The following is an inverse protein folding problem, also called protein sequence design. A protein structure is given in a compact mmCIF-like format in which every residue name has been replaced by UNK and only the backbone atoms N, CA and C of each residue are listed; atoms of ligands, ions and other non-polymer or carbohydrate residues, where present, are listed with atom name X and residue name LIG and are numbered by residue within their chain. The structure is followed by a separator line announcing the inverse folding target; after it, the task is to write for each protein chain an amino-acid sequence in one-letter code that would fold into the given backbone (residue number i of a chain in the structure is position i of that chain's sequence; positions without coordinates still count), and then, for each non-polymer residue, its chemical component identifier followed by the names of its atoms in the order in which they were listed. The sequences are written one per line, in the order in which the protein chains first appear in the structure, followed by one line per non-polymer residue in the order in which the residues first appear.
data_IF_428870887170
#
_entry.id   IF_428870887170
#
_cell.length_a   1.000
_cell.length_b   1.000
_cell.length_c   1.000
_cell.angle_alpha   90.00
_cell.angle_beta   90.00
_cell.angle_gamma   90.00
#
_symmetry.space_group_name_H-M   'P 1'
#
loop_
_entity.id
_entity.type
_entity.pdbx_description
1 polymer ?
#
# COMPACT_ATOMS: atom_id res chain seq x y z
N UNK A 1 -8.09 0.89 -17.06
CA UNK A 1 -8.10 -0.62 -16.25
C UNK A 1 -8.11 -1.72 -17.09
N UNK A 2 -7.63 -2.63 -17.32
CA UNK A 2 -7.24 -3.89 -17.98
C UNK A 2 -8.35 -4.61 -17.72
N UNK A 3 -9.15 -4.38 -18.70
CA UNK A 3 -10.88 -5.37 -18.35
C UNK A 3 -10.38 -7.19 -18.42
N UNK A 4 -9.49 -7.18 -19.12
CA UNK A 4 -9.20 -8.61 -19.20
C UNK A 4 -8.09 -9.46 -18.34
N UNK A 5 -7.83 -8.27 -17.12
CA UNK A 5 -7.10 -8.58 -16.52
C UNK A 5 -7.75 -8.86 -15.38
N UNK A 6 -8.65 -7.55 -15.08
CA UNK A 6 -9.77 -7.20 -13.56
C UNK A 6 -11.27 -7.10 -14.22
N UNK A 7 -11.86 -8.10 -13.98
CA UNK A 7 -13.11 -8.28 -14.17
C UNK A 7 -13.80 -6.87 -13.19
N UNK A 8 -13.97 -6.78 -12.08
CA UNK A 8 -14.34 -6.23 -11.40
C UNK A 8 -13.36 -5.44 -9.92
N UNK A 9 -13.79 -3.88 -9.17
CA UNK A 9 -12.63 -3.39 -8.13
C UNK A 9 -13.34 -2.91 -7.65
N UNK A 10 -13.91 -3.57 -6.43
CA UNK A 10 -14.60 -3.02 -5.23
C UNK A 10 -14.42 -2.83 -4.05
N UNK A 11 -14.49 -1.38 -3.26
CA UNK A 11 -14.61 -1.61 -1.88
C UNK A 11 -14.83 -2.85 -1.09
N UNK A 12 -14.19 -3.67 -0.15
CA UNK A 12 -14.97 -4.50 0.83
C UNK A 12 -13.83 -4.36 1.99
N UNK A 13 -14.94 -4.74 3.05
CA UNK A 13 -14.55 -4.98 4.45
C UNK A 13 -13.35 -6.03 4.58
N UNK A 14 -12.10 -5.36 5.62
CA UNK A 14 -11.11 -6.01 5.21
C UNK A 14 -11.56 -7.14 5.89
N UNK A 15 -12.11 -8.10 7.04
CA UNK A 15 -12.29 -8.63 7.75
C UNK A 15 -12.91 -9.81 6.49
N UNK A 16 -14.15 -9.45 5.86
CA UNK A 16 -14.30 -10.16 5.13
C UNK A 16 -13.09 -10.46 3.59
N UNK A 17 -12.47 -10.07 3.29
CA UNK A 17 -11.48 -10.20 2.44
C UNK A 17 -10.41 -11.04 3.50
N UNK A 18 -10.07 -10.96 4.56
CA UNK A 18 -9.15 -11.72 5.44
C UNK A 18 -9.54 -12.90 5.92
N UNK A 19 -11.30 -13.50 5.89
CA UNK A 19 -11.97 -14.71 6.35
C UNK A 19 -12.28 -15.29 4.92
N UNK A 20 -12.63 -14.94 3.55
CA UNK A 20 -12.68 -15.14 2.83
C UNK A 20 -11.81 -16.40 2.43
N UNK A 21 -12.17 -17.61 1.84
CA UNK A 21 -11.79 -19.51 1.72
C UNK A 21 -11.51 -19.33 0.33
N UNK A 22 -11.68 -17.88 -1.14
CA UNK A 22 -11.47 -18.04 -1.89
C UNK A 22 -10.39 -17.11 -2.25
N UNK A 23 -9.74 -16.54 -1.59
CA UNK A 23 -8.81 -15.39 -1.64
C UNK A 23 -7.06 -16.11 -0.73
N UNK A 24 -6.67 -16.03 -1.91
CA UNK A 24 -5.26 -16.47 -1.54
C UNK A 24 -4.39 -16.49 -0.20
N UNK A 25 -3.51 -17.19 0.29
CA UNK A 25 -2.93 -16.96 1.57
C UNK A 25 -1.81 -15.62 1.36
N UNK A 26 -1.36 -15.90 0.31
CA UNK A 26 -0.23 -14.63 -0.46
C UNK A 26 -0.87 -13.24 -0.11
N UNK A 27 -2.54 -13.04 -0.53
CA UNK A 27 -3.00 -11.73 -0.99
C UNK A 27 -3.29 -11.47 0.60
N UNK A 28 -3.50 -12.21 1.49
CA UNK A 28 -3.88 -11.96 2.94
C UNK A 28 -2.88 -11.68 3.66
N UNK A 29 -1.53 -12.33 3.75
CA UNK A 29 -0.75 -11.95 3.98
C UNK A 29 0.10 -10.02 3.84
N UNK A 30 -0.11 -10.09 2.64
CA UNK A 30 0.21 -8.61 1.87
C UNK A 30 -0.83 -7.32 3.06
N UNK A 31 -2.10 -7.52 2.79
CA UNK A 31 -2.95 -6.57 3.44
C UNK A 31 -2.90 -6.67 4.74
N UNK A 32 -2.69 -8.07 5.96
CA UNK A 32 -2.07 -7.94 7.50
C UNK A 32 -0.79 -7.12 7.23
N UNK A 33 -0.14 -7.17 6.73
CA UNK A 33 1.59 -6.50 6.68
C UNK A 33 0.97 -4.93 6.48
N UNK A 34 0.28 -4.74 5.30
CA UNK A 34 -0.10 -3.06 5.15
C UNK A 34 -0.59 -3.01 6.49
N UNK A 35 -1.95 -3.28 7.28
CA UNK A 35 -2.92 -3.03 8.24
C UNK A 35 -1.55 -2.58 9.66
N UNK A 36 -0.89 -3.37 9.91
CA UNK A 36 0.14 -3.38 10.69
C UNK A 36 1.30 -2.56 10.97
N UNK A 37 2.09 -1.98 9.97
CA UNK A 37 2.44 -1.04 9.29
C UNK A 37 2.05 0.50 9.45
N UNK A 38 3.13 0.93 9.88
CA UNK A 38 2.70 2.88 9.69
C UNK A 38 2.59 3.44 7.95
N UNK A 39 3.11 2.26 7.38
CA UNK A 39 3.85 2.26 6.06
C UNK A 39 4.59 3.10 5.83
N UNK A 40 4.52 4.37 4.64
CA UNK A 40 5.27 5.04 4.11
C UNK A 40 4.90 6.64 4.38
N UNK A 41 5.72 7.68 4.59
CA UNK A 41 4.91 8.98 4.52
C UNK A 41 5.67 10.00 3.28
N UNK A 42 5.08 11.04 2.45
CA UNK A 42 6.11 11.85 1.87
C UNK A 42 7.06 12.33 2.51
N UNK A 43 8.31 12.42 2.58
CA UNK A 43 9.21 13.34 2.42
C UNK A 43 9.98 13.65 1.77
N UNK A 44 10.59 15.30 1.83
CA UNK A 44 11.27 15.93 1.74
C UNK A 44 13.04 15.60 2.00
N UNK A 45 14.11 15.12 1.12
CA UNK A 45 15.10 15.23 1.43
C UNK A 45 16.09 16.32 0.95
N UNK A 46 16.62 16.91 1.95
CA UNK A 46 17.32 17.91 1.71
C UNK A 46 18.78 18.10 0.56
N UNK A 47 18.75 18.75 -0.54
CA UNK A 47 19.31 19.07 -1.34
C UNK A 47 19.19 17.90 -3.14
N UNK A 48 18.18 17.25 -2.78
CA UNK A 48 17.70 16.78 -3.90
C UNK A 48 16.04 16.96 -5.25
N UNK A 49 16.02 18.46 -4.32
CA UNK A 49 15.08 18.99 -5.52
C UNK A 49 13.81 19.43 -4.63
N UNK A 50 12.78 19.70 -5.40
CA UNK A 50 11.30 20.15 -4.99
C UNK A 50 10.74 18.93 -5.08
N UNK A 51 9.56 18.96 -4.11
CA UNK A 51 8.70 17.71 -4.31
C UNK A 51 7.73 17.65 -5.68
N UNK A 52 8.14 18.49 -6.41
CA UNK A 52 7.15 18.86 -7.82
C UNK A 52 8.47 18.11 -8.87
N UNK A 53 9.60 17.52 -8.37
CA UNK A 53 10.15 17.01 -9.37
C UNK A 53 10.75 15.60 -9.21
N UNK A 54 10.66 15.19 -7.98
CA UNK A 54 10.89 13.89 -7.07
C UNK A 54 10.17 13.92 -5.90
N UNK A 55 9.30 12.47 -5.87
CA UNK A 55 8.55 12.17 -4.76
C UNK A 55 9.29 10.89 -3.77
N UNK A 56 9.61 11.48 -2.74
CA UNK A 56 9.95 10.17 -1.72
C UNK A 56 8.85 10.01 -0.73
N UNK A 57 9.15 8.95 -0.40
CA UNK A 57 7.92 7.93 0.45
C UNK A 57 9.08 7.16 1.50
N UNK A 58 8.98 7.46 2.57
CA UNK A 58 9.90 6.49 4.12
C UNK A 58 9.41 6.34 4.44
N UNK A 59 9.44 5.18 5.78
CA UNK A 59 8.87 4.99 6.90
C UNK A 59 8.97 5.70 7.86
N UNK A 60 8.19 6.25 9.36
CA UNK A 60 8.17 7.34 9.87
C UNK A 60 9.92 7.14 10.72
N UNK A 61 9.95 6.23 10.73
CA UNK A 61 11.47 5.70 11.30
C UNK A 61 12.78 6.58 11.13
N UNK A 62 12.74 6.32 9.52
CA UNK A 62 13.88 6.82 8.54
C UNK A 62 14.68 8.53 8.32
N UNK A 63 13.54 9.08 9.33
CA UNK A 63 13.54 10.60 9.49
C UNK A 63 13.64 10.98 10.47
N UNK A 64 13.97 10.35 12.01
CA UNK A 64 14.73 10.71 12.89
C UNK A 64 15.75 10.44 13.25
#
# INVERSE_FOLDING_TARGET
MQEEEIAECLWMPVDEFLSSNTIHLFNKTIVRAAIRSDGVSPVEIPGYGSSNDFEFFMPPDVMT
#
